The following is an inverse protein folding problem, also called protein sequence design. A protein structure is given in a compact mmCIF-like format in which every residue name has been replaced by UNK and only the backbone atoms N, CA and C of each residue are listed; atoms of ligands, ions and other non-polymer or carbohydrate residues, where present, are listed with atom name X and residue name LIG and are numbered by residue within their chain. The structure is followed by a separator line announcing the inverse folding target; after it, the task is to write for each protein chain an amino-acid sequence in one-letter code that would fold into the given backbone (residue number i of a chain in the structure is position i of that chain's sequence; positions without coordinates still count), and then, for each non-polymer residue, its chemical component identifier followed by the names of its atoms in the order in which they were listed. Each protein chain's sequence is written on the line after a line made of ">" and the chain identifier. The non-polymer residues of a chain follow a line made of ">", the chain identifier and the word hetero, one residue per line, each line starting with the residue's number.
data_IF_459369091141
#
_entry.id   IF_459369091141
#
_cell.length_a   1.000
_cell.length_b   1.000
_cell.length_c   1.000
_cell.angle_alpha   90.00
_cell.angle_beta   90.00
_cell.angle_gamma   90.00
#
_symmetry.space_group_name_H-M   'P 1'
#
loop_
_entity.id
_entity.type
_entity.pdbx_description
1 polymer ?
#
# COMPACT_ATOMS: atom_id res chain seq x y z
N UNK A 1 -18.14 -6.53 50.22
CA UNK A 1 -16.82 -6.57 49.73
C UNK A 1 -16.02 -8.06 49.92
N UNK A 2 -16.18 -8.69 51.35
CA UNK A 2 -15.98 -9.57 51.92
C UNK A 2 -16.87 -11.04 51.11
N UNK A 3 -17.51 -10.98 50.94
CA UNK A 3 -18.85 -11.84 50.59
C UNK A 3 -18.22 -12.35 48.96
N UNK A 4 -17.87 -11.07 47.98
CA UNK A 4 -17.78 -11.47 46.76
C UNK A 4 -16.42 -11.93 46.24
N UNK A 5 -14.97 -12.06 47.41
CA UNK A 5 -14.17 -12.03 47.56
C UNK A 5 -14.19 -13.56 47.99
N UNK A 6 -14.93 -14.21 48.87
CA UNK A 6 -15.18 -15.56 49.42
C UNK A 6 -15.53 -16.55 48.25
N UNK A 7 -17.06 -16.19 47.45
CA UNK A 7 -17.56 -16.61 45.87
C UNK A 7 -16.67 -16.98 44.91
N UNK A 8 -15.63 -15.50 44.90
CA UNK A 8 -14.33 -15.96 43.59
C UNK A 8 -13.55 -16.99 43.77
N UNK A 9 -13.14 -16.59 45.49
CA UNK A 9 -11.73 -18.08 45.91
C UNK A 9 -12.71 -19.43 45.97
N UNK A 10 -13.93 -19.48 46.34
CA UNK A 10 -14.64 -21.05 46.18
C UNK A 10 -14.97 -20.98 44.56
N UNK A 11 -15.18 -20.42 43.71
CA UNK A 11 -15.33 -20.68 42.53
C UNK A 11 -13.86 -21.45 41.84
N UNK A 12 -12.84 -20.84 41.83
CA UNK A 12 -11.54 -20.66 41.79
C UNK A 12 -10.63 -21.71 42.12
N UNK A 13 -10.93 -22.27 42.74
CA UNK A 13 -10.79 -23.43 43.94
C UNK A 13 -11.83 -24.60 43.16
N UNK A 14 -12.96 -24.76 43.30
CA UNK A 14 -13.31 -25.58 42.41
C UNK A 14 -12.98 -26.18 41.05
N UNK A 15 -12.45 -24.87 39.92
CA UNK A 15 -12.14 -24.97 38.90
C UNK A 15 -11.07 -25.36 38.80
N UNK A 16 -10.25 -25.60 39.55
CA UNK A 16 -8.81 -25.71 39.75
C UNK A 16 -8.44 -27.75 40.05
N UNK A 17 -9.75 -27.97 40.79
CA UNK A 17 -10.17 -29.16 41.28
C UNK A 17 -10.78 -30.45 40.19
N UNK A 18 -11.21 -29.65 39.17
CA UNK A 18 -11.36 -30.40 37.67
C UNK A 18 -10.99 -30.16 37.11
N UNK A 19 -9.86 -30.96 36.53
CA UNK A 19 -9.10 -31.43 35.03
C UNK A 19 -10.04 -30.85 33.84
N UNK A 20 -11.08 -31.52 33.11
CA UNK A 20 -11.49 -31.16 32.58
C UNK A 20 -12.25 -29.52 32.62
N UNK A 21 -12.39 -28.64 33.63
CA UNK A 21 -13.07 -27.34 33.65
C UNK A 21 -11.75 -26.37 33.24
N UNK A 22 -10.38 -26.91 33.57
CA UNK A 22 -9.10 -26.39 33.68
C UNK A 22 -8.94 -25.83 32.44
N UNK A 23 -9.22 -27.57 31.35
CA UNK A 23 -8.72 -27.27 30.27
C UNK A 23 -9.51 -26.52 29.31
N UNK A 24 -10.88 -26.55 29.25
CA UNK A 24 -11.96 -25.50 29.06
C UNK A 24 -11.56 -24.09 29.16
N UNK A 25 -11.38 -23.93 30.22
CA UNK A 25 -11.14 -22.63 30.91
C UNK A 25 -9.72 -21.93 30.16
N UNK A 26 -8.27 -23.28 30.40
CA UNK A 26 -7.33 -22.92 29.23
C UNK A 26 -7.64 -22.26 27.70
N UNK A 27 -8.40 -23.48 26.97
CA UNK A 27 -8.34 -23.60 25.79
C UNK A 27 -9.88 -22.33 25.68
N UNK A 28 -10.46 -21.62 26.24
CA UNK A 28 -10.89 -20.13 26.28
C UNK A 28 -10.63 -18.91 26.10
N UNK A 29 -9.42 -19.21 27.37
CA UNK A 29 -8.27 -17.97 27.27
C UNK A 29 -6.88 -17.89 26.14
N UNK A 30 -7.01 -19.33 25.65
CA UNK A 30 -5.91 -19.32 24.83
C UNK A 30 -5.93 -19.15 23.47
N UNK A 31 -7.30 -19.65 23.02
CA UNK A 31 -7.38 -19.10 21.32
C UNK A 31 -7.85 -18.26 20.78
N UNK A 32 -9.03 -17.15 22.12
CA UNK A 32 -8.40 -15.53 21.84
C UNK A 32 -7.62 -14.85 21.79
N UNK A 33 -6.50 -15.18 22.67
CA UNK A 33 -5.33 -14.38 22.61
C UNK A 33 -4.74 -14.97 21.40
N UNK A 34 -4.26 -16.12 21.07
CA UNK A 34 -3.74 -16.78 19.61
C UNK A 34 -4.80 -15.59 18.50
N UNK A 35 -5.52 -15.74 18.48
CA UNK A 35 -6.15 -14.77 17.42
C UNK A 35 -5.94 -13.80 17.11
N UNK A 36 -5.78 -13.09 18.51
CA UNK A 36 -5.58 -11.57 18.70
C UNK A 36 -4.14 -11.20 18.47
N UNK A 37 -3.50 -12.43 18.58
CA UNK A 37 -1.65 -12.03 18.68
C UNK A 37 -1.48 -12.00 17.28
N UNK A 38 -2.19 -13.48 16.46
CA UNK A 38 -1.66 -13.59 15.21
C UNK A 38 -2.29 -12.19 13.95
N UNK A 39 -3.47 -11.57 14.53
CA UNK A 39 -3.86 -10.24 13.80
C UNK A 39 -3.27 -9.19 13.79
N UNK A 40 -2.26 -9.16 15.40
CA UNK A 40 -1.62 -8.08 15.37
C UNK A 40 -0.45 -8.01 14.58
N UNK A 41 0.04 -9.42 14.82
CA UNK A 41 1.12 -9.61 14.13
C UNK A 41 0.74 -9.47 12.79
N UNK A 42 -0.09 -9.92 12.13
CA UNK A 42 0.06 -10.01 10.75
C UNK A 42 -0.19 -8.34 10.31
N UNK A 43 -0.86 -7.24 10.84
CA UNK A 43 -1.00 -6.13 10.70
C UNK A 43 -0.14 -5.15 11.16
N UNK A 44 1.30 -5.52 11.94
CA UNK A 44 2.11 -5.23 12.22
C UNK A 44 2.73 -4.08 11.47
N UNK A 45 2.96 -4.17 10.56
CA UNK A 45 3.62 -3.47 9.13
C UNK A 45 3.38 -4.03 8.00
N UNK A 46 1.55 -3.47 8.22
CA UNK A 46 1.11 -3.34 6.28
C UNK A 46 2.34 -2.83 5.30
N UNK A 47 2.81 -2.44 5.72
CA UNK A 47 4.06 -1.72 4.33
C UNK A 47 5.36 -2.50 3.94
N UNK A 48 5.82 -3.76 5.15
CA UNK A 48 7.28 -4.12 5.17
C UNK A 48 6.94 -4.97 3.73
N UNK A 49 6.10 -5.14 3.62
CA UNK A 49 5.84 -6.43 2.28
C UNK A 49 5.02 -5.81 0.92
N UNK A 50 5.23 -3.89 1.13
CA UNK A 50 4.99 -3.43 -0.43
C UNK A 50 5.70 -3.38 -0.94
N UNK A 51 7.19 -3.56 -0.79
CA UNK A 51 8.24 -3.64 -1.75
C UNK A 51 7.65 -4.74 -2.87
N UNK A 52 6.83 -5.82 -2.52
CA UNK A 52 6.64 -7.28 -3.02
C UNK A 52 6.01 -7.29 -4.04
N UNK A 53 5.32 -5.72 -3.97
CA UNK A 53 4.35 -5.25 -5.22
C UNK A 53 4.45 -4.89 -6.47
N UNK A 54 4.94 -5.32 -7.39
CA UNK A 54 5.49 -4.72 -8.71
C UNK A 54 4.66 -3.85 -9.48
N UNK A 55 4.87 -2.22 -9.26
CA UNK A 55 4.00 -1.40 -10.26
C UNK A 55 4.73 -0.81 -11.19
N UNK A 56 4.93 -0.98 -12.39
CA UNK A 56 5.92 -0.23 -13.44
C UNK A 56 5.10 1.18 -13.73
N UNK A 57 6.32 1.50 -13.98
CA UNK A 57 6.35 3.27 -14.66
C UNK A 57 7.26 3.74 -15.51
N UNK A 58 6.29 4.19 -16.68
CA UNK A 58 6.80 4.46 -17.69
C UNK A 58 7.03 6.19 -18.08
N UNK A 59 7.91 7.07 -18.31
CA UNK A 59 7.59 8.15 -19.19
C UNK A 59 8.05 8.64 -20.63
N UNK A 60 6.95 8.87 -20.72
CA UNK A 60 6.96 9.20 -22.25
C UNK A 60 6.73 11.29 -22.37
N UNK A 61 7.06 11.77 -21.27
CA UNK A 61 7.40 12.97 -21.24
C UNK A 61 8.34 13.49 -22.14
N UNK A 62 7.83 14.63 -22.75
CA UNK A 62 8.86 15.12 -23.80
C UNK A 62 9.31 16.00 -23.24
N UNK A 63 9.23 16.62 -21.86
CA UNK A 63 9.92 17.83 -21.10
C UNK A 63 8.83 19.03 -21.77
N UNK A 64 9.39 20.10 -20.88
CA UNK A 64 9.33 21.79 -20.87
C UNK A 64 10.30 22.52 -21.48
N UNK A 65 10.80 23.30 -22.37
CA UNK A 65 11.41 24.46 -22.02
C UNK A 65 10.76 25.77 -22.26
N UNK A 66 10.91 26.86 -21.41
CA UNK A 66 10.30 27.86 -21.03
C UNK A 66 11.56 28.84 -22.07
N UNK A 67 10.83 29.82 -22.67
CA UNK A 67 12.13 30.94 -23.23
C UNK A 67 13.12 31.24 -22.10
N UNK A 68 14.10 31.05 -22.43
CA UNK A 68 15.33 31.64 -21.39
C UNK A 68 15.68 30.88 -20.66
N UNK A 69 14.96 29.46 -20.61
CA UNK A 69 15.84 28.15 -19.22
C UNK A 69 16.10 26.86 -20.14
N UNK A 70 16.98 26.18 -19.30
CA UNK A 70 16.93 24.89 -19.84
C UNK A 70 15.81 24.13 -19.49
N UNK A 71 15.82 23.36 -20.72
CA UNK A 71 14.91 22.10 -21.02
C UNK A 71 14.72 20.96 -20.12
N UNK A 72 13.88 21.26 -18.98
CA UNK A 72 13.64 20.36 -18.15
C UNK A 72 12.55 19.56 -18.48
N UNK A 73 12.89 17.66 -17.70
CA UNK A 73 11.75 16.84 -17.81
C UNK A 73 11.86 16.63 -16.48
N UNK A 74 10.30 16.97 -15.94
CA UNK A 74 9.38 16.50 -14.62
C UNK A 74 9.32 15.21 -14.41
N UNK A 75 8.88 14.34 -15.92
CA UNK A 75 8.53 12.93 -15.90
C UNK A 75 9.94 12.28 -15.72
N UNK A 76 10.95 12.40 -16.44
CA UNK A 76 12.73 11.76 -16.17
C UNK A 76 12.89 12.01 -14.39
N UNK A 77 12.48 13.32 -14.21
CA UNK A 77 13.02 13.55 -12.43
C UNK A 77 12.11 12.95 -11.35
N UNK A 78 11.10 12.46 -11.55
CA UNK A 78 9.52 11.41 -11.01
C UNK A 78 10.31 10.03 -11.17
N UNK A 79 10.71 9.81 -12.37
CA UNK A 79 11.28 8.18 -12.09
C UNK A 79 12.71 8.32 -11.54
N UNK A 80 13.75 9.15 -11.78
CA UNK A 80 14.73 8.88 -11.11
C UNK A 80 14.70 9.05 -9.92
N UNK A 81 13.59 9.58 -8.94
CA UNK A 81 13.41 9.38 -7.78
C UNK A 81 12.90 8.29 -6.78
N UNK A 82 11.69 7.76 -7.74
CA UNK A 82 11.29 5.90 -7.72
C UNK A 82 12.49 5.33 -8.11
N UNK A 83 13.45 5.49 -8.50
CA UNK A 83 14.56 4.49 -8.14
C UNK A 83 15.25 4.07 -7.04
N UNK A 84 15.14 5.27 -6.49
CA UNK A 84 15.92 5.56 -5.23
C UNK A 84 14.77 4.93 -4.37
N UNK A 85 13.61 5.31 -4.47
CA UNK A 85 12.48 4.28 -3.92
C UNK A 85 12.23 3.21 -3.09
N UNK A 86 12.31 2.53 -2.26
CA UNK A 86 12.50 0.66 -2.05
C UNK A 86 10.91 0.90 -1.52
N UNK A 87 10.12 1.84 -0.90
CA UNK A 87 8.87 1.38 -0.46
C UNK A 87 7.62 0.30 -1.75
N UNK A 88 8.17 0.40 -2.67
CA UNK A 88 7.07 -0.67 -3.70
C UNK A 88 7.94 -0.93 -4.74
N UNK A 89 7.91 -2.42 -5.23
CA UNK A 89 8.66 -2.74 -6.28
C UNK A 89 8.58 -2.02 -7.39
N UNK A 90 9.37 -0.93 -8.05
CA UNK A 90 9.09 -0.21 -8.92
C UNK A 90 9.71 -0.95 -10.22
N UNK A 91 9.02 -1.20 -11.14
CA UNK A 91 9.49 -1.53 -12.40
C UNK A 91 9.96 -0.58 -13.68
N UNK A 92 10.45 -0.37 -14.41
CA UNK A 92 10.82 0.33 -15.53
C UNK A 92 10.76 -0.28 -16.97
N UNK A 93 9.97 -0.57 -17.34
CA UNK A 93 9.67 -0.97 -18.85
C UNK A 93 9.87 0.19 -19.67
N UNK A 94 10.37 -0.08 -21.13
CA UNK A 94 10.66 0.72 -21.87
C UNK A 94 9.70 1.34 -22.90
N UNK A 95 8.61 0.91 -22.80
CA UNK A 95 7.68 1.27 -23.75
C UNK A 95 5.98 1.20 -22.95
N UNK A 96 5.15 2.37 -22.83
CA UNK A 96 3.67 2.02 -22.41
C UNK A 96 2.93 0.34 -22.55
N UNK A 97 3.59 -0.23 -23.87
CA UNK A 97 2.86 -1.57 -23.81
C UNK A 97 3.13 -2.24 -23.45
N UNK A 98 4.42 -2.54 -23.29
CA UNK A 98 5.24 -3.64 -21.86
C UNK A 98 4.34 -3.50 -20.64
N UNK A 99 4.47 -2.37 -20.18
CA UNK A 99 3.87 -1.95 -19.21
C UNK A 99 2.22 -2.31 -18.77
N UNK A 100 1.49 -2.11 -19.56
CA UNK A 100 0.08 -2.69 -19.73
C UNK A 100 0.05 -4.03 -20.27
N UNK A 101 0.55 -4.73 -20.97
CA UNK A 101 1.19 -6.06 -21.19
C UNK A 101 1.27 -6.55 -19.65
N UNK A 102 2.27 -6.38 -19.49
CA UNK A 102 2.11 -6.86 -17.68
C UNK A 102 0.99 -6.54 -16.42
N UNK A 103 1.03 -5.85 -16.62
CA UNK A 103 -0.60 -5.67 -15.78
C UNK A 103 -1.80 -6.39 -16.32
N UNK A 104 -2.12 -6.39 -17.78
CA UNK A 104 -3.22 -7.68 -18.00
C UNK A 104 -2.18 -9.15 -17.90
N UNK A 105 -1.29 -9.33 -17.93
CA UNK A 105 -0.86 -10.72 -17.47
C UNK A 105 -0.31 -11.04 -16.20
N UNK A 106 -0.83 -10.01 -15.13
CA UNK A 106 -0.81 -10.40 -13.58
C UNK A 106 0.97 -10.07 -13.68
N UNK A 107 1.97 -9.45 -14.11
CA UNK A 107 3.11 -9.49 -13.40
C UNK A 107 3.26 -8.35 -13.30
N UNK A 108 2.75 -7.50 -13.54
CA UNK A 108 2.86 -6.40 -12.42
C UNK A 108 1.26 -5.72 -11.76
N UNK A 109 1.16 -5.38 -10.36
CA UNK A 109 -0.03 -4.93 -9.61
C UNK A 109 -0.86 -3.68 -10.80
N UNK A 110 -0.15 -2.59 -11.22
CA UNK A 110 -0.54 -1.40 -11.90
C UNK A 110 0.46 -0.94 -12.52
N UNK A 111 0.33 -0.17 -13.29
CA UNK A 111 1.43 0.89 -14.71
C UNK A 111 0.89 2.44 -13.92
N UNK A 112 1.85 3.30 -13.73
CA UNK A 112 2.26 4.64 -13.70
C UNK A 112 2.45 5.10 -15.60
N UNK A 113 1.81 5.58 -16.38
CA UNK A 113 1.73 6.37 -17.43
C UNK A 113 1.80 7.99 -17.58
N UNK A 114 3.05 8.32 -17.42
CA UNK A 114 3.44 9.66 -17.31
C UNK A 114 3.30 9.99 -19.09
N UNK A 115 2.42 11.14 -19.21
CA UNK A 115 1.99 11.44 -20.49
C UNK A 115 3.16 12.70 -21.36
N UNK A 116 3.06 12.75 -21.98
CA UNK A 116 4.42 13.04 -22.85
C UNK A 116 3.91 14.80 -22.68
N UNK A 117 2.90 15.04 -22.25
CA UNK A 117 2.96 16.92 -22.08
C UNK A 117 2.75 16.99 -20.10
N UNK A 118 3.22 16.38 -19.54
CA UNK A 118 3.52 15.97 -18.40
C UNK A 118 3.79 17.25 -17.89
N UNK A 119 5.39 17.49 -18.26
CA UNK A 119 6.37 18.71 -17.73
C UNK A 119 5.37 20.33 -18.25
N UNK A 120 4.71 20.15 -19.82
CA UNK A 120 3.82 21.24 -19.75
C UNK A 120 2.78 21.80 -19.12
N UNK A 121 2.10 20.54 -18.44
CA UNK A 121 1.11 20.76 -18.11
C UNK A 121 1.26 21.11 -16.85
N UNK A 122 2.22 20.56 -15.96
CA UNK A 122 2.77 21.04 -14.17
C UNK A 122 3.19 22.10 -14.26
N UNK A 123 3.74 23.22 -15.48
CA UNK A 123 4.42 24.51 -15.52
C UNK A 123 3.09 25.19 -16.03
N UNK A 124 2.35 25.19 -17.05
CA UNK A 124 1.05 25.80 -16.41
C UNK A 124 0.53 26.13 -15.92
N UNK A 125 0.07 24.26 -15.01
CA UNK A 125 -0.53 24.75 -13.56
C UNK A 125 -0.03 25.74 -12.68
N UNK A 126 0.97 25.41 -12.65
CA UNK A 126 1.92 26.52 -11.80
C UNK A 126 2.09 28.03 -11.85
N UNK A 127 1.95 28.23 -13.24
CA UNK A 127 1.60 29.80 -13.76
C UNK A 127 0.42 30.19 -13.83
N UNK A 128 -0.62 29.32 -14.23
CA UNK A 128 -2.05 29.58 -14.10
C UNK A 128 -3.03 29.55 -13.06
N UNK A 129 -2.52 28.44 -12.07
CA UNK A 129 -3.47 27.90 -10.22
C UNK A 129 -4.32 27.71 -10.38
N UNK A 130 -5.20 27.10 -11.76
CA UNK A 130 -6.32 26.75 -12.14
C UNK A 130 -6.94 25.71 -12.85
N UNK A 131 -5.90 24.88 -13.45
CA UNK A 131 -6.61 24.01 -14.35
C UNK A 131 -5.67 22.38 -13.84
N UNK A 132 -6.12 22.52 -12.58
CA UNK A 132 -5.57 20.91 -12.50
C UNK A 132 -6.87 20.14 -12.40
N UNK A 133 -7.15 19.40 -14.01
CA UNK A 133 -7.78 18.25 -14.61
C UNK A 133 -6.80 17.42 -14.61
N UNK A 134 -6.85 16.72 -13.55
CA UNK A 134 -5.96 15.13 -13.60
C UNK A 134 -7.28 14.94 -14.44
N UNK A 135 -6.56 14.09 -15.65
CA UNK A 135 -7.81 13.22 -16.46
C UNK A 135 -7.26 11.76 -15.90
N UNK A 136 -8.23 11.25 -14.99
CA UNK A 136 -8.07 9.94 -15.02
C UNK A 136 -8.91 9.44 -16.18
N UNK A 137 -8.06 8.16 -16.43
CA UNK A 137 -8.24 7.41 -17.65
C UNK A 137 -9.32 6.48 -17.32
N UNK A 138 -10.45 6.77 -17.66
CA UNK A 138 -11.48 5.54 -17.39
C UNK A 138 -11.06 4.33 -17.14
N UNK A 139 -11.29 3.46 -16.29
CA UNK A 139 -10.47 1.86 -15.84
C UNK A 139 -10.97 1.02 -16.84
N UNK A 140 -10.10 0.12 -17.29
CA UNK A 140 -10.36 -0.89 -18.23
C UNK A 140 -11.55 -2.13 -17.66
N UNK A 141 -12.31 -1.94 -16.58
CA UNK A 141 -13.49 -2.46 -16.10
C UNK A 141 -14.79 -1.62 -16.40
N UNK A 142 -14.73 -0.24 -17.15
CA UNK A 142 -16.15 0.54 -17.60
C UNK A 142 -16.41 0.39 -19.02
N UNK A 143 -15.89 -0.77 -19.52
CA UNK A 143 -15.95 -1.30 -21.10
C UNK A 143 -16.57 -2.73 -21.06
#
# INVERSE_FOLDING_TARGET
>A
MKHILHIFRKDVTGLSRNLFALVIAGGLCIIPSLYAWFNIYSNWDPYANTSSLKVAVVSEDSGFSSKGSDPVNMGNQVVEQLHDNTGVGWVFPQDTDAALKGVYDGSYYAAIIIGDDFSRSLFDFLDNGMNCLLYTSPSPRDR
#
